data_IF_351681212785
#
_entry.id   IF_351681212785
#
_cell.length_a   1.000
_cell.length_b   1.000
_cell.length_c   1.000
_cell.angle_alpha   90.00
_cell.angle_beta   90.00
_cell.angle_gamma   90.00
#
_symmetry.space_group_name_H-M   'P 1'
#
loop_
_entity.id
_entity.type
_entity.pdbx_description
1 polymer ?
#
# COMPACT_ATOMS: atom_id res chain seq x y z
N UNK A 1 17.78 21.14 -2.29
CA UNK A 1 17.93 19.46 -2.67
C UNK A 1 17.19 18.50 -2.49
N UNK A 2 17.21 17.86 -4.00
CA UNK A 2 16.30 17.05 -3.97
C UNK A 2 16.36 15.35 -4.11
N UNK A 3 15.21 14.73 -3.54
CA UNK A 3 15.16 13.12 -3.65
C UNK A 3 16.76 12.56 -4.05
N UNK A 4 17.40 11.66 -3.50
CA UNK A 4 18.35 11.13 -4.37
C UNK A 4 17.44 9.61 -5.45
N UNK A 5 16.63 9.33 -5.44
CA UNK A 5 15.52 8.92 -6.24
C UNK A 5 15.15 9.29 -7.62
N UNK A 6 15.75 8.33 -8.42
CA UNK A 6 15.61 9.06 -10.23
C UNK A 6 13.85 9.69 -10.13
N UNK A 7 13.39 10.57 -10.05
CA UNK A 7 12.07 11.36 -11.06
C UNK A 7 11.46 12.02 -9.57
N UNK A 8 12.63 11.63 -8.28
CA UNK A 8 11.56 12.32 -7.04
C UNK A 8 12.12 13.73 -6.87
N UNK A 9 10.90 14.53 -7.29
CA UNK A 9 11.05 16.19 -6.78
C UNK A 9 10.97 16.27 -5.31
N UNK A 10 10.67 15.59 -4.44
CA UNK A 10 10.16 15.84 -3.39
C UNK A 10 11.68 16.48 -2.68
N UNK A 11 11.36 17.43 -1.50
CA UNK A 11 12.54 17.66 -0.48
C UNK A 11 13.39 17.06 0.35
N UNK A 12 14.70 16.72 0.00
CA UNK A 12 15.56 16.32 1.32
C UNK A 12 14.86 16.29 2.99
N UNK A 13 15.29 14.94 3.84
CA UNK A 13 14.75 15.58 5.41
C UNK A 13 16.52 15.58 5.78
N UNK A 14 16.53 16.55 6.76
CA UNK A 14 17.77 17.33 7.00
C UNK A 14 18.23 15.63 7.61
N UNK A 15 19.76 15.93 7.43
CA UNK A 15 21.05 14.86 7.56
C UNK A 15 21.22 13.79 6.72
N UNK A 16 20.04 13.61 5.48
CA UNK A 16 19.47 12.51 4.82
C UNK A 16 19.72 12.97 3.51
N UNK A 17 20.13 12.13 2.53
CA UNK A 17 19.89 12.69 0.90
C UNK A 17 18.29 11.79 -0.05
N UNK A 18 17.26 11.75 1.10
CA UNK A 18 16.18 10.71 0.95
C UNK A 18 14.79 11.83 1.55
N UNK A 19 14.05 12.08 0.92
CA UNK A 19 12.60 12.84 1.16
C UNK A 19 12.19 11.31 2.14
N UNK A 20 10.66 12.36 3.00
CA UNK A 20 10.35 11.51 3.90
C UNK A 20 9.52 10.00 3.82
N UNK A 21 9.23 10.39 2.23
CA UNK A 21 8.50 8.67 1.90
C UNK A 21 9.99 7.87 1.42
N UNK A 22 10.84 8.10 1.25
CA UNK A 22 12.25 7.27 0.46
C UNK A 22 13.00 6.83 1.61
N UNK A 23 12.62 7.60 3.04
CA UNK A 23 13.92 7.69 3.99
C UNK A 23 14.26 5.74 4.23
N UNK A 24 13.85 4.87 4.53
CA UNK A 24 13.54 3.61 4.22
C UNK A 24 13.44 3.28 2.72
N UNK A 25 13.80 3.71 2.32
CA UNK A 25 13.99 2.89 0.84
C UNK A 25 15.81 2.93 0.47
N UNK A 26 16.24 2.06 -0.38
CA UNK A 26 17.33 1.63 -0.78
C UNK A 26 17.70 1.59 -1.95
N UNK A 27 18.77 2.17 -2.80
CA UNK A 27 18.85 2.64 -3.96
C UNK A 27 19.20 0.90 -4.55
N UNK A 28 19.64 0.52 -5.45
CA UNK A 28 20.11 -0.36 -6.46
C UNK A 28 21.56 -0.44 -6.05
N UNK A 29 21.92 -1.41 -5.68
CA UNK A 29 23.31 -1.97 -5.88
C UNK A 29 24.36 -1.43 -6.99
N UNK A 30 23.89 -1.33 -8.45
CA UNK A 30 24.71 -1.01 -9.94
C UNK A 30 24.75 0.08 -9.58
N UNK A 31 25.82 0.40 -9.87
CA UNK A 31 26.84 2.02 -9.72
C UNK A 31 25.97 2.95 -10.53
N UNK A 32 25.73 3.89 -10.24
CA UNK A 32 25.22 4.82 -10.66
C UNK A 32 23.48 4.76 -10.86
N UNK A 33 22.54 3.67 -10.69
CA UNK A 33 21.64 3.73 -10.13
C UNK A 33 20.59 4.52 -9.23
N UNK A 34 20.15 5.11 -9.46
CA UNK A 34 18.90 5.98 -8.58
C UNK A 34 17.52 5.30 -8.46
N UNK A 35 17.61 3.94 -9.12
CA UNK A 35 16.02 3.72 -8.64
C UNK A 35 15.98 2.63 -7.73
N UNK A 36 14.77 2.68 -7.05
CA UNK A 36 14.60 1.66 -5.98
C UNK A 36 14.69 0.28 -6.04
N UNK A 37 15.20 -0.40 -4.78
CA UNK A 37 15.46 -1.88 -5.04
C UNK A 37 14.02 -2.50 -4.98
N UNK A 38 13.85 -3.72 -5.77
CA UNK A 38 12.91 -4.47 -5.92
C UNK A 38 12.89 -5.58 -4.65
N UNK A 39 14.52 -6.37 -5.02
CA UNK A 39 14.66 -7.30 -4.52
C UNK A 39 16.02 -7.40 -4.84
N UNK A 40 16.59 -8.26 -3.78
CA UNK A 40 18.16 -9.05 -4.08
C UNK A 40 18.97 -7.40 -4.16
N UNK A 41 18.89 -6.23 -3.32
CA UNK A 41 19.40 -4.96 -3.58
C UNK A 41 19.29 -4.40 -5.37
N UNK A 42 18.81 -5.32 -6.13
CA UNK A 42 18.65 -4.59 -7.41
C UNK A 42 17.58 -3.87 -8.14
N UNK A 43 17.31 -3.26 -9.00
CA UNK A 43 15.85 -2.62 -9.02
C UNK A 43 15.63 -3.50 -10.23
N UNK A 44 14.25 -2.99 -10.96
CA UNK A 44 13.20 -3.94 -11.69
C UNK A 44 14.21 -4.27 -13.05
N UNK A 45 14.77 -3.29 -13.81
CA UNK A 45 15.92 -3.42 -14.49
C UNK A 45 17.22 -3.78 -14.52
N UNK A 46 17.36 -3.93 -13.23
CA UNK A 46 19.07 -4.51 -13.12
C UNK A 46 18.60 -5.91 -12.60
N UNK A 47 17.53 -6.77 -12.94
CA UNK A 47 17.89 -7.78 -12.43
C UNK A 47 17.01 -8.37 -10.81
N UNK A 48 15.99 -7.28 -10.34
CA UNK A 48 15.67 -7.37 -9.00
C UNK A 48 14.22 -8.42 -9.35
N UNK A 49 13.58 -8.12 -10.60
CA UNK A 49 12.49 -8.93 -11.23
C UNK A 49 13.00 -9.62 -12.25
N UNK A 50 12.13 -11.53 -12.19
CA UNK A 50 12.62 -12.27 -13.70
C UNK A 50 12.05 -11.34 -14.88
N UNK A 51 13.01 -12.01 -15.64
CA UNK A 51 12.37 -11.95 -17.29
C UNK A 51 11.61 -12.93 -17.71
N UNK A 52 10.96 -12.72 -18.98
CA UNK A 52 9.78 -13.58 -19.67
C UNK A 52 10.97 -14.65 -19.99
N UNK A 53 10.56 -15.68 -19.68
CA UNK A 53 10.79 -16.44 -20.37
C UNK A 53 11.20 -16.89 -22.07
N UNK A 54 10.15 -16.27 -22.63
CA UNK A 54 9.45 -16.44 -24.42
C UNK A 54 11.13 -15.78 -24.68
N UNK A 55 11.56 -16.53 -25.56
CA UNK A 55 12.74 -16.04 -26.44
C UNK A 55 12.36 -14.61 -27.59
N UNK A 56 13.56 -14.05 -26.88
CA UNK A 56 13.56 -12.62 -27.56
C UNK A 56 13.21 -11.41 -26.71
N UNK A 57 12.28 -11.65 -25.49
CA UNK A 57 11.77 -11.02 -25.11
C UNK A 57 12.42 -10.59 -23.35
N UNK A 58 12.74 -9.32 -23.38
CA UNK A 58 13.28 -8.71 -21.67
C UNK A 58 12.03 -7.77 -21.15
N UNK A 59 10.86 -8.31 -21.10
CA UNK A 59 10.09 -7.83 -20.47
C UNK A 59 9.87 -8.39 -18.84
N UNK A 60 9.60 -7.71 -17.95
CA UNK A 60 9.86 -8.67 -16.75
C UNK A 60 8.31 -9.19 -16.96
N UNK A 61 8.68 -10.73 -16.01
CA UNK A 61 7.43 -11.39 -15.56
C UNK A 61 6.30 -10.77 -14.67
N UNK A 62 5.25 -11.07 -15.22
CA UNK A 62 3.77 -11.02 -14.57
C UNK A 62 3.32 -11.69 -13.97
N UNK A 63 3.33 -13.10 -14.36
CA UNK A 63 2.47 -14.15 -13.99
C UNK A 63 2.94 -15.36 -14.60
N UNK A 64 3.29 -16.35 -13.35
CA UNK A 64 4.42 -17.22 -13.40
C UNK A 64 5.71 -17.39 -14.13
N UNK A 65 6.00 -17.19 -15.06
CA UNK A 65 7.34 -17.00 -15.91
C UNK A 65 7.08 -16.16 -17.07
N UNK A 66 6.06 -15.58 -17.17
CA UNK A 66 5.80 -15.05 -18.47
C UNK A 66 5.22 -12.99 -18.13
N UNK A 67 5.63 -12.74 -19.16
CA UNK A 67 5.33 -11.13 -18.87
C UNK A 67 3.88 -10.76 -19.49
N UNK A 68 2.81 -9.87 -19.47
CA UNK A 68 1.51 -9.77 -19.67
C UNK A 68 1.03 -10.31 -21.20
N UNK A 69 2.16 -9.96 -22.29
CA UNK A 69 1.99 -10.42 -23.72
C UNK A 69 1.99 -12.03 -23.94
N UNK A 70 3.09 -12.40 -23.23
CA UNK A 70 3.19 -13.81 -23.22
C UNK A 70 2.70 -14.70 -22.19
N UNK A 71 1.59 -14.21 -21.13
CA UNK A 71 1.00 -15.06 -20.47
C UNK A 71 -0.33 -15.31 -21.29
N UNK A 72 -0.48 -16.23 -21.14
CA UNK A 72 -2.12 -16.77 -21.96
C UNK A 72 -3.01 -16.32 -21.46
N UNK A 73 -3.83 -14.67 -21.86
CA UNK A 73 -4.91 -14.67 -21.19
C UNK A 73 -6.03 -15.53 -21.85
N UNK A 74 -6.98 -16.52 -21.29
CA UNK A 74 -7.65 -17.43 -21.47
C UNK A 74 -9.17 -16.51 -21.32
N UNK A 75 -9.22 -15.71 -23.05
CA UNK A 75 -10.79 -15.29 -22.80
C UNK A 75 -11.06 -16.11 -24.76
N UNK A 76 -12.27 -16.21 -24.10
CA UNK A 76 -13.04 -16.57 -25.46
C UNK A 76 -13.84 -15.78 -26.46
N UNK A 77 -14.20 -15.81 -27.12
CA UNK A 77 -14.97 -15.14 -28.62
C UNK A 77 -16.13 -14.66 -27.70
N UNK A 78 -16.64 -13.63 -27.89
CA UNK A 78 -18.26 -13.25 -27.54
C UNK A 78 -18.82 -14.26 -28.42
N UNK A 79 -19.92 -14.30 -27.58
CA UNK A 79 -21.11 -15.31 -28.28
C UNK A 79 -22.36 -14.40 -28.94
N UNK A 80 -21.79 -13.09 -29.22
CA UNK A 80 -22.88 -12.37 -29.81
C UNK A 80 -22.38 -12.38 -31.54
N UNK A 81 -23.40 -12.64 -32.58
CA UNK A 81 -23.03 -12.80 -34.06
C UNK A 81 -22.42 -11.06 -34.43
N UNK A 82 -21.19 -11.29 -34.59
CA UNK A 82 -20.41 -10.24 -35.61
C UNK A 82 -19.74 -9.61 -34.53
N UNK A 83 -19.75 -9.82 -33.43
CA UNK A 83 -18.81 -9.62 -32.68
C UNK A 83 -16.99 -9.90 -32.58
N UNK A 84 -16.33 -9.44 -32.75
CA UNK A 84 -14.85 -9.58 -32.57
C UNK A 84 -14.24 -9.43 -31.34
N UNK A 85 -14.88 -9.02 -30.52
CA UNK A 85 -14.50 -8.66 -29.25
C UNK A 85 -13.99 -10.07 -28.37
N UNK A 86 -13.11 -10.04 -27.28
CA UNK A 86 -13.13 -11.18 -26.86
C UNK A 86 -13.64 -10.95 -25.69
N UNK A 87 -14.07 -11.94 -24.22
CA UNK A 87 -14.59 -12.00 -23.02
C UNK A 87 -13.27 -11.82 -22.53
N UNK A 88 -13.98 -10.95 -21.12
CA UNK A 88 -12.97 -10.40 -20.15
C UNK A 88 -11.96 -11.50 -19.21
N UNK A 89 -12.59 -12.66 -18.94
CA UNK A 89 -12.35 -13.89 -18.92
C UNK A 89 -12.91 -15.23 -19.49
N UNK A 90 -12.27 -16.73 -19.47
CA UNK A 90 -12.57 -17.88 -20.26
C UNK A 90 -13.93 -18.21 -19.99
N UNK A 91 -14.59 -17.92 -18.40
CA UNK A 91 -16.01 -18.45 -17.97
C UNK A 91 -17.12 -17.42 -18.61
N UNK A 92 -16.72 -16.52 -19.00
CA UNK A 92 -17.62 -15.45 -19.39
C UNK A 92 -18.13 -15.71 -20.80
N UNK A 93 -19.41 -15.78 -21.37
CA UNK A 93 -20.14 -15.54 -22.68
C UNK A 93 -20.04 -14.52 -23.55
N UNK A 94 -20.12 -13.81 -22.79
CA UNK A 94 -20.23 -12.66 -23.52
C UNK A 94 -18.95 -11.40 -22.89
N UNK A 95 -18.86 -10.37 -24.35
CA UNK A 95 -17.39 -9.34 -23.97
C UNK A 95 -18.15 -7.95 -22.94
N UNK A 96 -17.29 -7.39 -22.26
CA UNK A 96 -17.53 -5.96 -21.60
C UNK A 96 -18.48 -5.23 -21.82
N UNK A 97 -18.66 -5.43 -23.47
CA UNK A 97 -20.02 -4.33 -24.20
C UNK A 97 -20.94 -4.97 -24.13
N UNK A 98 -21.32 -6.60 -24.27
CA UNK A 98 -22.45 -7.33 -24.35
C UNK A 98 -22.90 -7.94 -22.80
N UNK A 99 -22.32 -7.39 -21.81
CA UNK A 99 -22.89 -7.89 -20.52
C UNK A 99 -21.77 -8.68 -20.08
N UNK A 100 -20.91 -9.30 -20.51
CA UNK A 100 -19.82 -9.96 -19.70
C UNK A 100 -19.08 -8.74 -18.58
N UNK A 101 -19.47 -7.78 -18.17
CA UNK A 101 -19.86 -6.93 -16.98
C UNK A 101 -21.07 -6.20 -16.99
N UNK A 102 -21.21 -6.38 -15.51
CA UNK A 102 -22.68 -5.55 -14.69
C UNK A 102 -21.81 -4.09 -14.76
N UNK A 103 -22.74 -2.89 -15.11
CA UNK A 103 -22.81 -1.70 -15.40
C UNK A 103 -22.86 -1.10 -13.36
N UNK A 104 -22.35 0.15 -13.36
CA UNK A 104 -22.06 0.45 -12.39
C UNK A 104 -23.88 0.88 -11.88
N UNK A 105 -24.01 0.43 -10.50
CA UNK A 105 -25.74 0.42 -9.87
C UNK A 105 -26.17 2.22 -9.55
N UNK A 106 -24.78 3.40 -10.45
CA UNK A 106 -25.52 4.49 -9.99
C UNK A 106 -26.49 4.70 -11.37
N UNK A 107 -27.99 5.75 -10.79
CA UNK A 107 -28.50 5.93 -12.21
C UNK A 107 -27.84 6.89 -12.84
N UNK A 108 -27.90 6.26 -14.55
CA UNK A 108 -27.10 7.20 -15.51
C UNK A 108 -25.83 7.14 -15.93
N UNK A 109 -25.23 6.12 -15.32
CA UNK A 109 -23.76 5.29 -15.01
C UNK A 109 -23.38 4.00 -16.06
N UNK A 110 -23.08 4.50 -17.34
CA UNK A 110 -22.44 3.68 -18.17
C UNK A 110 -21.52 3.24 -17.98
N UNK A 111 -20.59 3.14 -17.04
CA UNK A 111 -19.09 3.09 -16.63
C UNK A 111 -19.11 1.17 -16.06
N UNK A 112 -18.67 0.46 -16.15
CA UNK A 112 -18.41 -0.99 -15.67
C UNK A 112 -18.42 -1.11 -14.65
N UNK A 113 -19.01 -1.95 -13.78
CA UNK A 113 -18.47 -2.33 -12.23
C UNK A 113 -17.61 -2.95 -12.05
N UNK A 114 -16.58 -2.24 -11.61
CA UNK A 114 -14.96 -3.11 -10.89
C UNK A 114 -15.22 -3.88 -9.55
N UNK A 115 -15.63 -3.33 -8.59
CA UNK A 115 -15.84 -3.84 -7.11
C UNK A 115 -17.22 -3.80 -6.65
N UNK A 116 -17.90 -4.99 -6.58
CA UNK A 116 -19.32 -4.84 -6.14
C UNK A 116 -20.42 -4.29 -7.29
N UNK A 117 -20.82 -3.54 -6.88
CA UNK A 117 -21.97 -3.04 -8.03
C UNK A 117 -21.41 -1.76 -8.15
N UNK A 118 -20.64 -0.96 -8.57
CA UNK A 118 -19.72 0.12 -8.87
C UNK A 118 -18.52 0.36 -9.26
N UNK A 119 -18.76 1.17 -10.35
CA UNK A 119 -17.13 1.62 -10.85
C UNK A 119 -16.61 2.58 -10.07
N UNK A 120 -14.64 2.60 -10.67
CA UNK A 120 -13.85 3.35 -9.98
C UNK A 120 -14.29 4.70 -9.37
N UNK A 121 -14.80 5.36 -10.21
CA UNK A 121 -15.83 6.67 -9.37
C UNK A 121 -16.33 7.12 -8.55
N UNK A 122 -17.61 5.49 -8.53
CA UNK A 122 -18.51 5.37 -7.34
C UNK A 122 -18.39 4.66 -6.50
N UNK A 123 -17.09 3.73 -6.64
CA UNK A 123 -17.20 2.72 -5.12
C UNK A 123 -16.72 3.22 -3.84
N UNK A 124 -16.69 4.86 -3.99
CA UNK A 124 -15.92 5.52 -2.77
C UNK A 124 -17.57 6.67 -2.34
N UNK A 125 -18.08 6.61 -3.29
CA UNK A 125 -18.97 7.66 -2.97
C UNK A 125 -20.50 7.11 -2.64
N UNK A 126 -20.46 5.68 -2.23
CA UNK A 126 -21.73 4.96 -1.64
C UNK A 126 -21.73 5.41 -0.07
N UNK A 127 -21.27 6.61 0.28
CA UNK A 127 -21.48 6.63 1.88
C UNK A 127 -23.48 6.89 1.93
N UNK A 128 -23.67 6.02 3.12
CA UNK A 128 -25.17 5.96 3.21
C UNK A 128 -25.79 6.72 3.17
N UNK A 129 -26.98 6.88 2.76
CA UNK A 129 -28.30 7.51 2.48
C UNK A 129 -27.84 9.37 3.31
N UNK A 130 -28.18 10.42 2.50
CA UNK A 130 -27.85 11.86 3.61
C UNK A 130 -28.59 11.44 4.77
N UNK A 131 -27.65 11.46 5.86
CA UNK A 131 -27.99 11.60 7.04
C UNK A 131 -28.69 13.16 7.60
N UNK A 132 -29.88 13.01 8.37
CA UNK A 132 -30.71 14.19 8.28
C UNK A 132 -30.38 14.86 8.55
N UNK A 133 -30.04 16.52 8.59
CA UNK A 133 -29.24 17.17 9.37
C UNK A 133 -29.48 17.69 10.74
N UNK A 134 -30.60 17.06 11.53
CA UNK A 134 -30.66 17.19 12.75
C UNK A 134 -29.84 16.36 13.96
N UNK A 135 -28.37 16.13 13.54
CA UNK A 135 -27.55 15.29 14.55
C UNK A 135 -26.55 16.29 14.79
N UNK A 136 -26.62 17.71 14.62
CA UNK A 136 -25.24 18.64 15.21
C UNK A 136 -25.35 19.16 16.62
N UNK A 137 -25.24 18.11 17.30
CA UNK A 137 -26.13 18.52 19.08
C UNK A 137 -24.60 17.34 20.05
N UNK A 138 -23.72 16.80 19.88
CA UNK A 138 -22.66 16.64 20.88
C UNK A 138 -21.13 16.64 20.56
N UNK A 139 -20.40 17.64 21.38
CA UNK A 139 -19.15 17.70 21.04
C UNK A 139 -18.56 16.55 21.72
N UNK A 140 -17.83 16.05 20.62
CA UNK A 140 -17.42 14.30 21.47
C UNK A 140 -15.77 14.77 21.95
N UNK A 141 -15.29 15.98 22.40
CA UNK A 141 -13.74 16.43 22.75
C UNK A 141 -13.63 16.39 23.97
N UNK A 142 -15.21 16.06 25.69
CA UNK A 142 -14.66 16.18 26.38
C UNK A 142 -14.84 14.89 27.59
N UNK A 143 -14.95 13.99 26.27
CA UNK A 143 -14.52 12.53 27.09
C UNK A 143 -12.92 11.66 27.17
N UNK A 144 -12.33 12.43 25.78
CA UNK A 144 -10.56 11.73 26.45
C UNK A 144 -10.20 13.00 27.48
N UNK A 145 -10.58 14.27 27.30
CA UNK A 145 -9.74 14.76 28.45
C UNK A 145 -10.03 14.28 29.70
N UNK A 146 -11.50 13.59 30.36
CA UNK A 146 -11.84 13.55 31.37
C UNK A 146 -10.66 12.47 31.78
N UNK A 147 -10.62 11.26 30.78
CA UNK A 147 -9.95 9.92 31.47
C UNK A 147 -8.38 10.15 31.46
N UNK A 148 -8.09 11.12 30.91
CA UNK A 148 -6.56 11.91 31.14
C UNK A 148 -6.12 12.21 32.14
N UNK A 149 -7.22 13.42 32.52
CA UNK A 149 -6.86 14.07 33.84
C UNK A 149 -7.07 12.65 35.37
N UNK A 150 -7.57 11.98 34.99
CA UNK A 150 -7.84 10.94 36.40
C UNK A 150 -6.86 9.99 36.24
N UNK A 151 -5.82 9.82 35.43
CA UNK A 151 -4.46 8.94 35.21
C UNK A 151 -3.08 9.82 35.81
N UNK A 152 -3.73 11.03 35.74
CA UNK A 152 -2.72 12.26 35.98
C UNK A 152 -2.56 12.58 37.52
N UNK A 153 -3.51 11.93 38.27
CA UNK A 153 -3.18 12.46 39.92
C UNK A 153 -3.43 10.71 40.94
N UNK A 154 -2.94 10.11 40.10
CA UNK A 154 -2.51 8.79 40.68
C UNK A 154 -1.03 8.54 40.92
N UNK A 155 -0.11 9.57 40.37
CA UNK A 155 1.51 9.52 40.52
C UNK A 155 1.94 10.49 41.87
N UNK A 156 1.05 10.87 42.53
CA UNK A 156 1.87 12.24 43.66
C UNK A 156 1.78 11.58 44.74
N UNK A 157 1.01 10.12 45.10
CA UNK A 157 0.93 9.40 46.17
C UNK A 157 2.34 8.12 46.64
N UNK A 158 3.18 7.50 45.58
CA UNK A 158 3.77 7.06 44.93
C UNK A 158 5.38 7.60 45.56
N UNK A 159 5.63 8.68 45.59
CA UNK A 159 7.03 9.21 46.00
C UNK A 159 7.23 9.36 47.65
N UNK A 160 6.97 8.66 48.08
CA UNK A 160 6.67 8.69 49.79
C UNK A 160 7.07 7.39 50.39
N UNK A 161 7.57 6.79 49.35
CA UNK A 161 8.25 5.02 50.11
C UNK A 161 9.40 4.28 49.86
N UNK A 162 10.09 5.38 48.78
CA UNK A 162 11.08 4.51 47.85
C UNK A 162 12.36 5.39 49.05
N UNK A 163 13.17 4.77 50.04
CA UNK A 163 13.79 5.26 50.48
C UNK A 163 15.42 4.87 49.79
N UNK A 164 16.41 6.03 49.80
CA UNK A 164 17.51 5.83 48.73
C UNK A 164 18.41 4.24 48.89
N UNK A 165 17.92 3.55 48.29
CA UNK A 165 18.89 2.15 48.37
C UNK A 165 20.16 2.23 46.63
N UNK A 166 20.71 3.13 47.06
CA UNK A 166 22.12 2.95 45.75
C UNK A 166 22.47 1.74 45.54
N UNK A 167 22.23 1.63 43.91
CA UNK A 167 22.38 0.39 43.09
C UNK A 167 23.86 0.77 42.79
N UNK A 168 24.45 -0.12 43.51
CA UNK A 168 26.49 -0.20 43.10
C UNK A 168 26.34 -0.61 41.68
N UNK A 169 26.98 -0.75 40.78
CA UNK A 169 27.49 -1.17 39.53
C UNK A 169 28.66 -1.12 39.30
N UNK A 170 29.43 -1.24 40.05
CA UNK A 170 30.91 -1.77 39.78
C UNK A 170 31.13 -3.46 39.61
N UNK A 171 30.05 -4.29 40.05
CA UNK A 171 29.99 -5.61 39.85
C UNK A 171 29.22 -6.59 38.97
N UNK A 172 28.71 -5.55 37.50
CA UNK A 172 28.28 -6.54 36.58
C UNK A 172 29.01 -6.55 35.54
N UNK A 173 30.13 -6.35 35.46
CA UNK A 173 31.14 -6.51 34.02
C UNK A 173 31.83 -7.75 34.09
N UNK A 174 32.35 -8.81 35.01
CA UNK A 174 33.43 -9.68 35.07
C UNK A 174 32.46 -10.94 34.46
N UNK A 175 30.86 -10.76 34.20
CA UNK A 175 30.27 -12.62 34.09
C UNK A 175 29.82 -12.03 32.48
N UNK A 176 30.60 -11.34 31.67
CA UNK A 176 30.16 -11.40 30.48
C UNK A 176 30.93 -11.32 29.43
N UNK A 177 32.38 -12.22 30.02
CA UNK A 177 33.49 -12.76 29.51
C UNK A 177 33.37 -14.33 29.37
N UNK A 178 32.71 -14.86 29.81
CA UNK A 178 33.00 -16.63 29.64
C UNK A 178 31.78 -17.32 29.07
N UNK A 179 31.60 -16.90 27.95
CA UNK A 179 30.81 -17.68 27.02
C UNK A 179 30.97 -17.51 25.24
#
# INVERSE_FOLDING_TARGET
MSCLFNGCSKPVVPSLDKCAFHRYRSKCKVDGCFNQVYARLLCVSHGGKKTCQSPGCASPVRIGDFCTKHTARSSSACSVDGCTQDTAAANQTKCPLHGGSSNCAVDDCVKPARMGKFCWHHRNRVLSKPMPQEALACNDGDALILMLDEWMMDETTLVSSLSDDFIDFDGILDDIVLF
#
